data_IF_824381376971
#
_entry.id   IF_824381376971
#
_cell.length_a   1.000
_cell.length_b   1.000
_cell.length_c   1.000
_cell.angle_alpha   90.00
_cell.angle_beta   90.00
_cell.angle_gamma   90.00
#
_symmetry.space_group_name_H-M   'P 1'
#
loop_
_entity.id
_entity.type
_entity.pdbx_description
1 polymer ?
#
# COMPACT_ATOMS: atom_id res chain seq x y z
N UNK A 1 9.36 1.35 -68.87
CA UNK A 1 10.29 -0.18 -67.81
C UNK A 1 10.99 0.00 -66.92
N UNK A 2 10.97 1.61 -66.98
CA UNK A 2 11.51 2.19 -65.11
C UNK A 2 10.80 2.53 -64.08
N UNK A 3 9.33 2.86 -65.00
CA UNK A 3 8.43 3.59 -63.64
C UNK A 3 7.71 1.91 -62.82
N UNK A 4 7.95 1.16 -63.50
CA UNK A 4 7.10 -0.31 -62.76
C UNK A 4 8.24 -0.85 -61.92
N UNK A 5 9.69 -0.95 -62.07
CA UNK A 5 10.55 -0.90 -61.23
C UNK A 5 10.44 -0.63 -60.02
N UNK A 6 10.43 1.24 -60.25
CA UNK A 6 10.35 1.94 -59.31
C UNK A 6 9.65 1.73 -57.74
N UNK A 7 8.03 1.25 -58.76
CA UNK A 7 6.23 1.18 -57.81
C UNK A 7 6.35 -0.33 -57.46
N UNK A 8 7.30 -1.15 -58.01
CA UNK A 8 7.82 -2.62 -57.13
C UNK A 8 8.69 -2.53 -56.04
N UNK A 9 9.67 -1.29 -56.15
CA UNK A 9 10.70 -1.42 -55.29
C UNK A 9 10.04 -0.31 -53.40
N UNK A 10 9.31 0.42 -54.60
CA UNK A 10 8.10 1.08 -53.17
C UNK A 10 7.42 0.59 -52.43
N UNK A 11 6.86 -0.78 -53.16
CA UNK A 11 5.64 -1.48 -52.72
C UNK A 11 6.38 -2.39 -51.66
N UNK A 12 7.51 -2.76 -52.07
CA UNK A 12 8.58 -4.10 -51.66
C UNK A 12 9.02 -3.23 -50.22
N UNK A 13 9.03 -1.83 -50.20
CA UNK A 13 9.52 -1.10 -48.94
C UNK A 13 8.51 -0.70 -47.75
N UNK A 14 7.37 -0.78 -48.24
CA UNK A 14 6.16 -0.60 -47.47
C UNK A 14 5.69 -1.85 -46.94
N UNK A 15 5.76 -2.98 -47.63
CA UNK A 15 5.66 -4.56 -46.81
C UNK A 15 6.50 -4.54 -45.60
N UNK A 16 7.74 -4.69 -45.84
CA UNK A 16 8.72 -4.96 -44.56
C UNK A 16 8.53 -4.14 -43.72
N UNK A 17 7.91 -3.05 -43.35
CA UNK A 17 8.32 -1.92 -42.42
C UNK A 17 6.80 -2.52 -41.27
N UNK A 18 5.54 -3.66 -41.08
CA UNK A 18 4.67 -3.61 -41.37
C UNK A 18 4.90 -4.81 -40.27
N UNK A 19 6.09 -5.87 -40.04
CA UNK A 19 5.89 -6.99 -39.46
C UNK A 19 6.85 -6.80 -38.25
N UNK A 20 7.02 -5.60 -37.24
CA UNK A 20 7.60 -5.79 -36.39
C UNK A 20 6.37 -5.04 -35.22
N UNK A 21 5.12 -6.14 -35.02
CA UNK A 21 4.60 -5.78 -33.30
C UNK A 21 5.70 -5.74 -32.82
N UNK A 22 6.65 -5.35 -32.48
CA UNK A 22 7.40 -5.40 -31.31
C UNK A 22 6.94 -5.38 -30.17
N UNK A 23 6.51 -6.28 -29.23
CA UNK A 23 5.68 -5.88 -27.98
C UNK A 23 4.37 -5.92 -27.60
N UNK A 24 3.74 -7.39 -28.13
CA UNK A 24 1.80 -7.57 -27.36
C UNK A 24 2.61 -7.60 -25.99
N UNK A 25 3.76 -7.84 -25.41
CA UNK A 25 3.98 -8.37 -24.37
C UNK A 25 3.83 -6.53 -23.25
N UNK A 26 2.80 -7.22 -22.06
CA UNK A 26 2.75 -6.28 -21.26
C UNK A 26 3.81 -5.77 -20.60
N UNK A 27 4.57 -4.77 -20.14
CA UNK A 27 5.54 -4.33 -19.42
C UNK A 27 5.71 -5.12 -18.21
N UNK A 28 6.53 -5.61 -17.86
CA UNK A 28 6.50 -6.15 -16.79
C UNK A 28 6.55 -4.94 -15.66
N UNK A 29 6.69 -3.82 -15.61
CA UNK A 29 6.47 -2.57 -15.02
C UNK A 29 4.93 -2.07 -14.39
N UNK A 30 3.98 -2.37 -15.64
CA UNK A 30 2.59 -2.22 -15.77
C UNK A 30 1.95 -3.28 -14.98
N UNK A 31 2.50 -4.83 -14.81
CA UNK A 31 2.00 -5.79 -14.35
C UNK A 31 2.49 -5.97 -12.49
N UNK A 32 4.11 -5.13 -12.43
CA UNK A 32 4.24 -5.19 -11.18
C UNK A 32 4.84 -4.11 -10.39
N UNK A 33 3.43 -3.39 -10.61
CA UNK A 33 3.30 -2.13 -9.69
C UNK A 33 3.20 -2.74 -8.26
N UNK A 34 4.47 -3.13 -7.43
CA UNK A 34 4.37 -3.33 -6.81
C UNK A 34 4.44 -2.39 -5.14
N UNK A 35 3.25 -2.47 -5.27
CA UNK A 35 2.53 -1.72 -3.64
C UNK A 35 4.22 -1.86 -2.58
N UNK A 36 4.93 -0.93 -2.64
CA UNK A 36 5.85 -1.23 -1.93
C UNK A 36 5.54 -1.28 -0.27
N UNK A 37 4.70 -2.37 -0.08
CA UNK A 37 4.47 -2.90 1.41
C UNK A 37 5.62 -3.04 2.60
N UNK A 38 5.94 -1.78 4.09
CA UNK A 38 7.06 -2.09 4.69
C UNK A 38 6.62 -3.39 5.66
N UNK A 39 5.60 -3.31 6.16
CA UNK A 39 5.00 -4.23 7.36
C UNK A 39 3.68 -5.03 7.26
N UNK A 40 3.49 -6.12 7.54
CA UNK A 40 2.13 -6.85 7.35
C UNK A 40 1.68 -7.27 8.50
N UNK A 41 0.82 -7.23 9.22
CA UNK A 41 0.30 -8.21 10.55
C UNK A 41 -1.02 -8.28 10.61
N UNK A 42 -1.39 -9.58 10.99
CA UNK A 42 -2.78 -10.63 11.40
C UNK A 42 -3.15 -10.07 12.32
N UNK A 43 -4.59 -9.17 12.65
CA UNK A 43 -5.59 -9.76 13.33
C UNK A 43 -5.32 -10.85 14.18
N UNK A 44 -5.48 -10.55 15.83
CA UNK A 44 -5.50 -11.92 16.26
C UNK A 44 -6.68 -12.58 16.27
N UNK A 45 -7.58 -12.91 15.55
CA UNK A 45 -8.83 -13.73 15.01
C UNK A 45 -8.30 -14.15 13.59
N UNK A 46 -7.41 -13.32 13.28
CA UNK A 46 -7.00 -14.45 11.84
C UNK A 46 -7.92 -13.37 11.03
N UNK A 47 -8.78 -12.40 10.41
CA UNK A 47 -10.47 -12.29 10.05
C UNK A 47 -9.52 -10.94 8.68
N UNK A 48 -8.43 -10.61 9.31
CA UNK A 48 -7.91 -9.19 8.86
C UNK A 48 -6.67 -9.30 8.46
N UNK A 49 -6.39 -8.86 7.59
CA UNK A 49 -5.02 -8.60 7.71
C UNK A 49 -4.72 -6.93 7.56
N UNK A 50 -3.49 -6.66 8.19
CA UNK A 50 -3.22 -5.00 8.32
C UNK A 50 -1.77 -5.16 7.68
N UNK A 51 -1.40 -4.05 6.93
CA UNK A 51 -0.17 -3.23 6.17
C UNK A 51 -0.14 -2.10 5.90
N UNK A 52 1.41 -1.55 6.30
CA UNK A 52 1.64 0.04 5.69
C UNK A 52 2.27 -0.29 4.30
N UNK A 53 2.40 0.66 3.60
CA UNK A 53 2.83 1.05 2.01
C UNK A 53 4.00 2.08 2.12
N UNK A 54 5.04 1.92 1.55
CA UNK A 54 6.45 2.81 1.70
C UNK A 54 6.21 4.01 0.81
N UNK A 55 5.69 4.44 -0.02
CA UNK A 55 5.26 5.32 -0.77
C UNK A 55 3.77 6.17 -0.56
N UNK A 56 3.05 5.27 0.88
CA UNK A 56 1.83 6.24 1.09
C UNK A 56 2.06 7.48 2.37
N UNK A 57 1.18 8.24 2.01
CA UNK A 57 1.58 9.26 3.27
C UNK A 57 1.79 8.32 4.88
N UNK A 58 3.00 8.82 5.23
CA UNK A 58 3.44 7.83 6.08
C UNK A 58 2.14 7.62 7.43
N UNK A 59 1.45 8.52 7.53
CA UNK A 59 -0.25 8.40 8.42
C UNK A 59 -0.88 7.40 8.68
N UNK A 60 -0.83 6.29 6.82
CA UNK A 60 -1.68 5.56 6.91
C UNK A 60 -1.43 4.30 6.95
N UNK A 61 -2.52 3.55 7.18
CA UNK A 61 -2.27 2.03 7.66
C UNK A 61 -3.71 1.48 6.83
N UNK A 62 -3.48 0.33 6.06
CA UNK A 62 -4.61 -0.31 5.00
C UNK A 62 -4.64 -1.62 5.68
N UNK A 63 -5.81 -2.04 5.71
CA UNK A 63 -6.29 -3.50 6.13
C UNK A 63 -7.01 -4.21 4.69
N UNK A 64 -7.57 -5.40 4.65
CA UNK A 64 -8.46 -6.19 4.31
C UNK A 64 -8.92 -6.83 5.18
N UNK A 65 -10.07 -7.40 4.66
CA UNK A 65 -10.82 -8.41 5.35
C UNK A 65 -10.42 -10.06 4.43
N UNK A 66 -10.42 -11.28 4.87
CA UNK A 66 -10.33 -12.38 4.43
C UNK A 66 -11.66 -12.62 3.83
N UNK A 67 -12.60 -12.40 4.37
CA UNK A 67 -13.63 -12.31 3.39
C UNK A 67 -13.70 -11.66 2.38
N UNK A 68 -13.21 -10.85 1.87
CA UNK A 68 -13.34 -9.76 1.14
C UNK A 68 -12.05 -9.18 0.54
N UNK A 69 -11.07 -10.06 0.08
CA UNK A 69 -9.69 -9.86 -0.02
C UNK A 69 -9.59 -8.86 -1.48
N UNK A 70 -10.61 -8.46 -2.17
CA UNK A 70 -10.24 -7.24 -3.26
C UNK A 70 -10.82 -5.79 -2.92
N UNK A 71 -11.28 -6.20 -1.77
CA UNK A 71 -11.92 -4.44 -0.82
C UNK A 71 -10.85 -4.06 0.22
N UNK A 72 -10.30 -2.78 0.01
CA UNK A 72 -9.31 -2.21 0.36
C UNK A 72 -10.27 -1.17 1.60
N UNK A 73 -9.77 -1.42 2.67
CA UNK A 73 -10.05 -0.11 4.13
C UNK A 73 -8.81 0.61 4.00
N UNK A 74 -8.71 2.21 4.57
CA UNK A 74 -7.74 2.97 5.12
C UNK A 74 -8.37 3.30 6.80
N UNK A 75 -7.31 3.56 7.44
CA UNK A 75 -7.24 3.75 8.46
C UNK A 75 -6.08 5.66 8.60
N UNK A 76 -6.41 6.37 8.80
CA UNK A 76 -5.75 7.62 8.77
C UNK A 76 -5.77 8.19 10.09
N UNK A 77 -4.24 8.30 10.72
CA UNK A 77 -3.68 8.81 12.07
C UNK A 77 -3.66 10.12 11.24
N UNK A 78 -3.50 11.09 12.57
CA UNK A 78 -3.04 12.91 12.53
C UNK A 78 -1.47 12.78 12.74
N UNK A 79 -0.84 11.79 12.27
CA UNK A 79 0.77 12.25 12.55
C UNK A 79 1.48 10.36 11.76
N UNK A 80 2.48 10.78 11.35
CA UNK A 80 3.47 10.16 10.97
C UNK A 80 3.29 8.36 11.74
N UNK A 81 2.56 6.94 11.27
CA UNK A 81 3.11 5.69 11.99
C UNK A 81 4.15 5.52 11.92
N UNK A 82 5.08 4.85 13.26
CA UNK A 82 6.71 4.54 13.43
C UNK A 82 6.37 3.42 13.27
N UNK A 83 5.56 2.71 14.48
CA UNK A 83 5.37 1.43 14.92
C UNK A 83 3.70 0.97 15.34
N UNK A 84 3.04 0.42 14.59
CA UNK A 84 1.93 -0.77 15.09
C UNK A 84 1.96 -2.03 15.19
N UNK A 85 0.87 -2.46 16.28
CA UNK A 85 0.55 -4.02 16.76
C UNK A 85 -0.89 -3.92 16.63
N UNK A 86 -1.88 -4.94 15.92
CA UNK A 86 -2.97 -5.42 16.13
C UNK A 86 -3.40 -5.47 17.67
N UNK A 87 -4.21 -5.36 18.58
CA UNK A 87 -4.71 -6.07 19.32
C UNK A 87 -5.68 -7.15 19.47
N UNK A 88 -5.86 -7.81 20.83
CA UNK A 88 -6.68 -8.52 20.79
C UNK A 88 -7.95 -8.28 21.22
N UNK A 89 -8.69 -7.11 20.87
CA UNK A 89 -10.08 -6.71 21.03
C UNK A 89 -10.59 -6.00 19.53
N UNK A 90 -9.54 -6.33 18.67
CA UNK A 90 -9.91 -6.28 17.39
C UNK A 90 -9.32 -4.71 16.96
N UNK A 91 -8.76 -4.35 17.12
CA UNK A 91 -7.91 -2.50 17.15
C UNK A 91 -6.54 -2.44 17.08
N UNK A 92 -5.76 -1.73 16.65
CA UNK A 92 -4.25 -1.18 16.54
C UNK A 92 -3.91 0.04 18.20
N UNK A 93 -2.49 -0.63 18.00
CA UNK A 93 -1.85 0.14 19.15
C UNK A 93 -1.23 0.93 17.84
N UNK A 94 -0.54 2.18 17.93
CA UNK A 94 -0.30 2.73 17.05
C UNK A 94 0.91 4.03 17.80
N UNK A 95 2.16 3.53 17.21
CA UNK A 95 2.90 5.06 18.18
C UNK A 95 3.58 5.72 16.90
N UNK A 96 2.92 7.25 16.82
CA UNK A 96 2.85 8.52 16.20
C UNK A 96 4.04 8.85 16.49
N UNK A 97 4.77 9.77 15.29
CA UNK A 97 5.88 10.96 15.32
C UNK A 97 4.96 12.15 15.28
N UNK A 98 4.69 12.39 16.88
CA UNK A 98 4.49 14.27 16.79
C UNK A 98 5.60 14.55 16.78
N UNK A 99 5.19 16.26 16.63
CA UNK A 99 5.89 17.60 16.80
C UNK A 99 6.52 17.58 17.98
N UNK A 100 5.44 16.96 19.06
CA UNK A 100 6.48 17.11 20.53
C UNK A 100 7.05 15.44 20.84
N UNK A 101 7.17 14.65 19.87
CA UNK A 101 7.87 13.22 20.35
C UNK A 101 6.94 12.27 19.71
N UNK A 102 7.42 11.34 20.73
CA UNK A 102 6.19 9.73 20.07
C UNK A 102 5.29 9.89 21.13
N UNK A 103 3.66 9.88 20.53
CA UNK A 103 2.63 9.40 20.92
C UNK A 103 2.21 8.12 20.96
N UNK A 104 1.40 7.13 21.60
CA UNK A 104 0.98 6.09 21.35
C UNK A 104 -0.82 6.60 21.24
N UNK A 105 -1.12 6.35 20.54
CA UNK A 105 -2.78 5.90 19.78
C UNK A 105 -3.42 4.58 19.82
N UNK A 106 -4.35 4.19 20.05
CA UNK A 106 -5.42 3.22 20.11
C UNK A 106 -6.68 3.87 18.90
N UNK A 107 -6.42 2.98 17.78
CA UNK A 107 -8.08 2.83 16.60
C UNK A 107 -8.63 1.50 17.02
N UNK A 108 -9.80 1.90 17.61
CA UNK A 108 -10.60 0.58 17.64
C UNK A 108 -11.41 0.63 16.09
N UNK A 109 -11.62 -0.71 15.82
CA UNK A 109 -12.43 -0.96 14.98
C UNK A 109 -13.74 -1.21 14.60
N UNK A 110 -14.70 -0.81 16.24
CA UNK A 110 -15.48 -1.16 16.55
C UNK A 110 -16.11 0.31 16.19
N UNK A 111 -15.29 1.10 16.83
CA UNK A 111 -15.77 2.16 16.56
C UNK A 111 -15.29 3.39 15.45
N UNK A 112 -14.40 2.79 14.26
CA UNK A 112 -13.75 3.62 13.63
C UNK A 112 -12.70 4.77 14.12
N UNK A 113 -12.73 4.70 15.26
CA UNK A 113 -12.01 6.16 15.69
C UNK A 113 -10.37 5.71 16.62
N UNK A 114 -9.58 6.55 16.38
CA UNK A 114 -8.47 6.70 16.84
C UNK A 114 -8.63 7.52 18.37
N UNK A 115 -7.98 7.20 19.57
CA UNK A 115 -7.40 7.82 20.59
C UNK A 115 -6.07 7.91 21.14
N UNK A 116 -6.29 9.20 21.56
CA UNK A 116 -4.64 9.06 22.06
C UNK A 116 -4.69 8.16 23.77
N UNK A 117 -3.29 7.39 23.65
CA UNK A 117 -3.64 6.83 24.96
C UNK A 117 -2.59 7.48 25.86
N UNK A 118 -3.46 8.78 27.03
CA UNK A 118 -2.49 9.55 27.76
C UNK A 118 -1.61 8.04 29.05
N UNK A 119 0.04 8.24 29.19
CA UNK A 119 0.33 7.33 29.91
C UNK A 119 0.47 8.01 30.53
N UNK A 120 -0.47 8.23 32.28
CA UNK A 120 0.12 8.67 33.57
C UNK A 120 0.26 7.16 34.18
N UNK A 121 1.81 7.72 34.60
CA UNK A 121 2.42 7.07 35.13
C UNK A 121 2.12 6.89 36.94
N UNK A 122 1.28 5.81 37.17
CA UNK A 122 1.20 5.73 38.40
C UNK A 122 2.32 5.79 39.48
N UNK A 123 2.28 6.91 39.97
CA UNK A 123 3.43 7.08 41.10
C UNK A 123 3.70 5.56 41.72
N UNK A 124 5.00 5.23 41.52
CA UNK A 124 5.21 4.43 42.03
C UNK A 124 5.63 4.39 43.65
N UNK A 125 4.89 4.91 44.48
CA UNK A 125 5.40 5.19 45.81
C UNK A 125 6.39 3.93 46.44
N UNK A 126 7.52 4.18 46.43
CA UNK A 126 8.32 3.70 47.31
C UNK A 126 7.87 3.25 48.50
N UNK A 127 7.64 2.49 48.94
CA UNK A 127 7.97 1.46 50.10
C UNK A 127 8.95 1.35 50.70
#
# INVERSE_FOLDING_TARGET
MRILTLLLAVLAGTLLSTAQETNTLIPRETLFQEKEITRVDLSKDGEKVYYQRSSSDPGRLFYLRVSEPSQEYEIRFPDPVVRWECTYNDGICAVLQASGGQEVYYWSYATKQARRLDYTAAQSHQL
#
